data_IF_545297708322
#
_entry.id   IF_545297708322
#
_cell.length_a   1.000
_cell.length_b   1.000
_cell.length_c   1.000
_cell.angle_alpha   90.00
_cell.angle_beta   90.00
_cell.angle_gamma   90.00
#
_symmetry.space_group_name_H-M   'P 1'
#
loop_
_entity.id
_entity.type
_entity.pdbx_description
1 polymer ?
#
# COMPACT_ATOMS: atom_id res chain seq x y z
N UNK A 1 0.43 -46.97 -24.21
CA UNK A 1 0.77 -45.75 -23.27
C UNK A 1 2.03 -46.13 -23.29
N UNK A 2 2.63 -44.89 -22.10
CA UNK A 2 3.92 -44.93 -21.48
C UNK A 2 4.02 -46.06 -20.37
N UNK A 3 5.06 -46.37 -20.09
CA UNK A 3 5.31 -47.50 -18.75
C UNK A 3 3.63 -49.04 -19.06
N UNK A 4 3.87 -49.98 -20.55
CA UNK A 4 3.45 -50.65 -20.08
C UNK A 4 1.93 -51.09 -20.27
N UNK A 5 1.45 -49.96 -19.70
CA UNK A 5 -0.64 -49.51 -20.50
C UNK A 5 -0.80 -49.76 -21.93
N UNK A 6 -1.72 -50.46 -22.12
CA UNK A 6 -2.19 -50.14 -23.52
C UNK A 6 -2.76 -48.66 -23.69
N UNK A 7 -2.59 -48.00 -24.91
CA UNK A 7 -2.80 -46.81 -25.31
C UNK A 7 -4.49 -46.55 -25.18
N UNK A 8 -5.08 -45.75 -24.58
CA UNK A 8 -6.91 -45.40 -24.89
C UNK A 8 -7.21 -44.92 -25.90
N UNK A 9 -6.54 -43.60 -26.21
CA UNK A 9 -6.86 -43.52 -27.29
C UNK A 9 -5.66 -43.17 -28.25
N UNK A 10 -6.06 -42.93 -29.51
CA UNK A 10 -4.97 -43.25 -30.29
C UNK A 10 -3.92 -41.62 -30.54
N UNK A 11 -2.51 -41.95 -30.92
CA UNK A 11 -1.56 -40.64 -31.19
C UNK A 11 -1.96 -39.67 -31.58
N UNK A 12 -2.46 -39.50 -32.75
CA UNK A 12 -3.22 -38.41 -33.87
C UNK A 12 -4.05 -37.65 -32.54
N UNK A 13 -5.15 -38.63 -31.98
CA UNK A 13 -6.32 -38.05 -31.11
C UNK A 13 -5.75 -36.99 -30.02
N UNK A 14 -4.93 -37.64 -29.49
CA UNK A 14 -3.89 -36.76 -28.42
C UNK A 14 -3.64 -36.16 -28.69
N UNK A 15 -2.33 -35.54 -29.84
CA UNK A 15 -1.97 -34.72 -30.09
C UNK A 15 -2.65 -33.52 -30.47
N UNK A 16 -3.76 -33.64 -31.35
CA UNK A 16 -5.00 -33.16 -31.64
C UNK A 16 -5.30 -32.15 -30.26
N UNK A 17 -5.52 -32.64 -29.27
CA UNK A 17 -6.31 -32.27 -28.09
C UNK A 17 -5.27 -31.48 -27.57
N UNK A 18 -4.02 -31.94 -27.46
CA UNK A 18 -2.73 -31.09 -26.75
C UNK A 18 -2.51 -29.57 -27.56
N UNK A 19 -2.30 -30.09 -29.33
CA UNK A 19 -2.68 -28.81 -30.10
C UNK A 19 -3.80 -27.82 -29.30
N UNK A 20 -5.43 -28.00 -28.87
CA UNK A 20 -6.43 -27.48 -28.90
C UNK A 20 -6.03 -26.91 -27.43
N UNK A 21 -5.08 -27.74 -26.82
CA UNK A 21 -5.08 -26.89 -25.48
C UNK A 21 -4.26 -25.86 -25.45
N UNK A 22 -2.97 -25.87 -26.38
CA UNK A 22 -2.00 -25.23 -26.30
C UNK A 22 -2.62 -23.62 -27.10
N UNK A 23 -2.87 -23.89 -28.26
CA UNK A 23 -3.83 -22.85 -28.73
C UNK A 23 -4.87 -21.83 -27.84
N UNK A 24 -5.44 -22.21 -27.09
CA UNK A 24 -6.52 -21.95 -25.57
C UNK A 24 -5.36 -21.43 -24.86
N UNK A 25 -4.29 -22.14 -24.42
CA UNK A 25 -3.38 -21.43 -23.70
C UNK A 25 -2.61 -20.51 -23.64
N UNK A 26 -2.13 -20.44 -25.26
CA UNK A 26 -1.91 -19.43 -25.78
C UNK A 26 -1.97 -18.17 -26.16
N UNK A 27 -1.38 -16.96 -25.33
CA UNK A 27 -1.93 -15.65 -25.29
C UNK A 27 -2.67 -15.92 -23.67
N UNK A 28 -3.13 -16.68 -22.96
CA UNK A 28 -3.32 -16.31 -21.52
C UNK A 28 -2.25 -16.75 -20.64
N UNK A 29 -1.68 -15.05 -20.73
CA UNK A 29 -1.02 -14.91 -19.76
C UNK A 29 -2.16 -14.27 -18.82
N UNK A 30 -1.86 -14.93 -17.42
CA UNK A 30 -2.36 -14.16 -16.30
C UNK A 30 -2.16 -12.80 -16.58
N UNK A 31 -3.10 -11.58 -16.79
CA UNK A 31 -2.99 -10.44 -17.38
C UNK A 31 -2.41 -9.63 -15.47
N UNK A 32 -1.04 -10.11 -15.31
CA UNK A 32 -0.60 -9.49 -14.11
C UNK A 32 -1.20 -8.13 -13.78
N UNK A 33 -1.68 -8.13 -12.61
CA UNK A 33 -2.31 -6.65 -12.19
C UNK A 33 -1.13 -6.31 -10.87
N UNK A 34 -1.50 -4.98 -10.47
CA UNK A 34 -0.38 -4.39 -9.72
C UNK A 34 -1.08 -5.36 -8.36
N UNK A 35 -1.91 -5.30 -8.22
CA UNK A 35 -2.77 -5.92 -7.20
C UNK A 35 -2.11 -7.68 -6.62
N UNK A 36 -1.44 -8.25 -7.32
CA UNK A 36 -0.89 -9.07 -7.22
C UNK A 36 0.20 -9.82 -6.46
N UNK A 37 1.18 -8.51 -6.26
CA UNK A 37 2.23 -8.43 -5.28
C UNK A 37 1.14 -8.34 -3.86
N UNK A 38 -0.27 -7.51 -3.71
CA UNK A 38 -0.69 -7.63 -2.32
C UNK A 38 -1.09 -9.62 -2.41
N UNK A 39 -1.78 -10.40 -3.32
CA UNK A 39 -1.97 -11.88 -2.75
C UNK A 39 -1.24 -12.51 -2.37
N UNK A 40 -0.12 -12.32 -2.90
CA UNK A 40 1.13 -13.17 -2.55
C UNK A 40 1.47 -12.43 -0.73
N UNK A 41 1.49 -11.10 -0.35
CA UNK A 41 1.79 -10.96 0.89
C UNK A 41 0.58 -11.48 2.32
N UNK A 42 -0.78 -12.14 1.70
CA UNK A 42 -1.65 -12.13 2.71
C UNK A 42 -1.04 -13.51 3.17
N UNK A 43 -1.39 -13.63 4.57
CA UNK A 43 -1.60 -14.54 6.00
C UNK A 43 -2.57 -14.63 6.81
N UNK A 44 -2.89 -16.06 7.30
CA UNK A 44 -3.88 -16.34 7.74
C UNK A 44 -3.85 -15.62 9.27
N UNK A 45 -4.79 -14.97 9.89
CA UNK A 45 -4.47 -14.87 11.23
C UNK A 45 -4.40 -16.34 12.63
N UNK A 46 -5.23 -17.75 11.89
CA UNK A 46 -4.91 -18.75 12.29
C UNK A 46 -3.52 -19.69 12.63
N UNK A 47 -2.82 -19.49 11.52
CA UNK A 47 -1.46 -20.03 10.79
C UNK A 47 -0.35 -19.36 11.03
N UNK A 48 -0.54 -18.29 10.43
CA UNK A 48 0.67 -17.15 9.89
C UNK A 48 0.87 -17.59 8.41
N UNK A 49 0.47 -18.69 8.27
CA UNK A 49 0.55 -19.35 6.60
C UNK A 49 -0.19 -18.79 5.30
N UNK A 50 0.79 -18.56 4.60
CA UNK A 50 -0.21 -18.29 3.13
C UNK A 50 -1.46 -18.44 2.91
N UNK A 51 -2.08 -17.41 2.68
CA UNK A 51 -3.62 -17.57 2.07
C UNK A 51 -3.84 -17.80 0.04
N UNK A 52 -4.28 -19.06 0.21
CA UNK A 52 -4.35 -18.81 -1.62
C UNK A 52 -6.08 -18.65 -1.89
N UNK A 53 -5.90 -17.70 -3.11
CA UNK A 53 -7.01 -17.44 -4.05
C UNK A 53 -7.60 -18.73 -4.21
N UNK A 54 -9.32 -18.96 -3.46
CA UNK A 54 -9.71 -20.35 -4.64
C UNK A 54 -10.66 -19.38 -5.32
N UNK A 55 -10.57 -20.12 -6.45
CA UNK A 55 -11.46 -19.50 -7.87
C UNK A 55 -12.96 -19.64 -7.04
N UNK A 56 -13.47 -18.57 -7.06
CA UNK A 56 -15.32 -18.40 -6.71
C UNK A 56 -15.88 -18.68 -8.40
N UNK A 57 -17.27 -18.77 -8.50
CA UNK A 57 -18.13 -18.41 -9.30
C UNK A 57 -17.14 -17.07 -10.21
N UNK A 58 -17.63 -16.77 -11.03
CA UNK A 58 -17.26 -15.76 -12.35
C UNK A 58 -18.60 -14.82 -11.28
N UNK A 59 -18.67 -14.14 -10.97
CA UNK A 59 -19.75 -13.22 -9.73
C UNK A 59 -19.61 -11.73 -9.01
N UNK A 60 -19.98 -11.33 -9.62
CA UNK A 60 -19.57 -9.65 -9.64
C UNK A 60 -20.08 -9.60 -7.83
N UNK A 61 -19.49 -10.06 -7.24
CA UNK A 61 -19.84 -10.04 -5.54
C UNK A 61 -18.67 -9.44 -4.75
N UNK A 62 -17.69 -8.89 -5.77
CA UNK A 62 -16.82 -7.71 -5.42
C UNK A 62 -15.96 -8.97 -3.93
N UNK A 63 -16.26 -9.58 -3.79
CA UNK A 63 -15.61 -10.53 -2.69
C UNK A 63 -14.31 -11.88 -2.77
N UNK A 64 -13.44 -11.53 -1.94
CA UNK A 64 -12.44 -12.27 -2.11
C UNK A 64 -12.32 -13.50 -1.64
N UNK A 65 -12.33 -15.13 -1.74
CA UNK A 65 -12.52 -16.12 -1.22
C UNK A 65 -11.02 -16.53 -1.00
N UNK A 66 -10.46 -16.92 -0.07
CA UNK A 66 -9.33 -17.66 0.52
C UNK A 66 -8.99 -18.64 0.81
N UNK A 67 -7.94 -19.36 1.05
CA UNK A 67 -8.04 -20.78 1.87
C UNK A 67 -6.49 -20.57 2.41
N UNK A 68 -6.24 -20.84 3.70
CA UNK A 68 -5.13 -21.42 4.49
C UNK A 68 -4.22 -22.16 3.36
N UNK A 69 -3.37 -22.14 3.22
CA UNK A 69 -2.69 -23.44 2.82
C UNK A 69 -2.42 -24.40 4.12
N UNK A 70 -2.15 -24.31 5.59
CA UNK A 70 -1.64 -25.19 6.55
C UNK A 70 -2.79 -25.60 6.96
N UNK A 71 -3.53 -25.05 7.63
CA UNK A 71 -5.01 -25.21 7.98
C UNK A 71 -6.21 -25.64 7.57
N UNK A 72 -5.94 -24.95 6.39
CA UNK A 72 -7.71 -24.53 5.20
C UNK A 72 -8.82 -24.36 6.03
N UNK A 73 -8.20 -23.75 6.67
CA UNK A 73 -9.12 -22.41 7.04
C UNK A 73 -9.77 -21.41 5.83
N UNK A 74 -11.32 -21.14 5.76
CA UNK A 74 -11.85 -20.62 4.66
C UNK A 74 -11.91 -19.02 5.18
N UNK A 75 -11.58 -18.16 4.30
CA UNK A 75 -11.53 -16.30 4.48
C UNK A 75 -12.58 -15.73 3.20
N UNK A 76 -13.45 -14.73 3.47
CA UNK A 76 -14.17 -14.34 2.29
C UNK A 76 -14.10 -12.70 2.64
N UNK A 77 -13.34 -12.18 1.72
CA UNK A 77 -13.31 -10.72 2.35
C UNK A 77 -13.50 -9.91 1.16
N UNK A 78 -14.23 -8.55 1.25
CA UNK A 78 -14.28 -7.48 -0.04
C UNK A 78 -13.19 -7.14 -0.77
N UNK A 79 -12.99 -7.20 -1.78
CA UNK A 79 -11.74 -7.03 -2.79
C UNK A 79 -11.49 -4.97 -2.32
N UNK A 80 -12.62 -4.40 -2.31
CA UNK A 80 -12.08 -3.16 -2.07
C UNK A 80 -11.81 -2.91 -0.72
N UNK A 81 -12.64 -3.16 0.35
CA UNK A 81 -12.26 -2.94 1.80
C UNK A 81 -10.71 -3.66 1.96
N UNK A 82 -10.53 -4.43 1.28
CA UNK A 82 -9.15 -4.90 1.63
C UNK A 82 -7.74 -4.07 0.65
N UNK A 83 -8.19 -3.64 -0.18
CA UNK A 83 -7.16 -2.29 -0.50
C UNK A 83 -7.39 -1.21 0.01
N UNK A 84 -8.55 -0.69 0.63
CA UNK A 84 -8.92 0.20 1.20
C UNK A 84 -8.48 0.41 2.56
N UNK A 85 -8.28 -0.48 3.62
CA UNK A 85 -7.84 -0.84 4.79
C UNK A 85 -6.04 -1.07 4.50
N UNK A 86 -5.73 -1.83 3.64
CA UNK A 86 -4.14 -1.61 3.34
C UNK A 86 -3.47 -0.16 2.71
N UNK A 87 -4.43 0.32 1.99
CA UNK A 87 -3.96 1.89 1.80
C UNK A 87 -3.68 2.65 3.07
N UNK A 88 -5.19 2.47 3.80
CA UNK A 88 -5.58 3.52 4.94
C UNK A 88 -4.34 3.23 6.14
N UNK A 89 -3.90 1.84 6.96
CA UNK A 89 -2.65 1.40 6.81
C UNK A 89 -1.09 1.93 6.64
N UNK A 90 -1.06 1.75 5.05
CA UNK A 90 0.24 2.06 4.80
C UNK A 90 0.39 3.79 5.04
N UNK A 91 -0.53 4.57 4.56
CA UNK A 91 -0.68 6.18 4.55
C UNK A 91 -0.92 6.66 6.51
N UNK A 92 -1.30 5.78 7.36
CA UNK A 92 -1.20 5.77 8.60
C UNK A 92 0.24 5.63 9.39
N UNK A 93 0.94 4.12 8.73
CA UNK A 93 2.27 4.46 8.85
C UNK A 93 3.40 5.16 8.40
N UNK A 94 3.24 5.94 7.15
CA UNK A 94 3.64 7.01 6.97
C UNK A 94 3.83 8.45 7.02
N UNK A 95 2.72 8.63 8.16
CA UNK A 95 2.20 10.02 8.78
C UNK A 95 3.78 10.18 9.36
N UNK A 96 4.82 11.36 8.88
CA UNK A 96 5.85 11.60 9.41
C UNK A 96 5.70 12.08 11.32
N UNK A 97 6.00 11.32 11.96
CA UNK A 97 5.95 11.51 13.62
C UNK A 97 6.30 13.33 13.71
N UNK A 98 5.24 14.02 13.60
CA UNK A 98 6.03 15.28 13.73
C UNK A 98 6.24 15.90 14.99
N UNK A 99 7.72 15.99 14.86
CA UNK A 99 9.05 16.10 16.09
C UNK A 99 8.16 17.69 16.62
N UNK A 100 7.82 17.72 17.82
CA UNK A 100 7.67 18.71 18.95
C UNK A 100 8.46 20.39 18.61
N UNK A 101 7.65 20.86 17.82
CA UNK A 101 8.43 21.94 17.77
C UNK A 101 9.47 22.95 18.80
N UNK A 102 11.09 22.79 18.84
CA UNK A 102 11.80 23.15 19.46
C UNK A 102 12.45 24.83 18.80
N UNK A 103 11.77 25.37 19.10
CA UNK A 103 12.36 26.68 18.61
C UNK A 103 14.24 26.79 18.65
N UNK A 104 14.73 27.54 17.66
CA UNK A 104 16.01 27.95 17.50
C UNK A 104 16.30 29.53 18.56
N UNK A 105 17.30 29.43 18.63
CA UNK A 105 17.78 30.86 19.38
C UNK A 105 17.52 32.22 18.49
N UNK A 106 17.53 31.84 17.32
CA UNK A 106 17.20 33.16 16.44
C UNK A 106 15.86 33.18 15.64
N UNK A 107 15.03 31.76 16.31
CA UNK A 107 13.55 31.70 16.11
C UNK A 107 13.23 33.14 17.45
N UNK A 108 13.34 32.46 18.61
CA UNK A 108 13.36 32.99 20.07
C UNK A 108 13.09 34.73 19.70
N UNK A 109 14.58 35.05 19.49
CA UNK A 109 15.67 36.61 18.66
C UNK A 109 14.34 37.10 18.46
N UNK A 110 14.01 36.47 16.64
CA UNK A 110 13.16 37.40 16.57
C UNK A 110 11.57 37.35 16.62
N UNK A 111 11.41 36.44 17.63
CA UNK A 111 10.20 36.67 18.12
C UNK A 111 9.72 37.63 19.13
N UNK A 112 10.81 38.30 19.70
CA UNK A 112 11.01 39.41 20.69
C UNK A 112 10.92 40.53 20.00
N UNK A 113 12.22 40.43 18.32
CA UNK A 113 11.87 41.24 17.81
C UNK A 113 10.64 42.21 17.11
N UNK A 114 9.93 41.34 16.88
CA UNK A 114 8.56 41.39 16.42
C UNK A 114 7.59 42.11 17.07
N UNK A 115 7.93 41.37 18.55
CA UNK A 115 6.83 42.64 19.53
C UNK A 115 7.30 43.80 19.85
N UNK A 116 8.50 44.03 19.99
CA UNK A 116 9.07 45.76 19.71
C UNK A 116 8.76 46.44 18.74
N UNK A 117 9.05 45.89 17.74
CA UNK A 117 8.89 46.07 16.72
C UNK A 117 7.07 46.78 15.99
N UNK A 118 6.34 45.99 16.47
CA UNK A 118 4.83 46.23 16.62
C UNK A 118 4.40 47.18 17.72
N UNK A 119 5.43 47.44 18.92
CA UNK A 119 4.87 48.30 19.74
C UNK A 119 5.19 50.00 19.53
N UNK A 120 6.07 49.96 18.70
CA UNK A 120 6.90 51.49 17.76
C UNK A 120 5.83 52.10 16.65
N UNK A 121 5.49 52.63 17.04
CA UNK A 121 4.78 53.67 15.81
C UNK A 121 6.04 53.94 14.69
N UNK A 122 5.56 53.52 13.40
CA UNK A 122 6.43 53.73 12.64
C UNK A 122 5.65 53.17 10.92
N UNK A 123 6.02 53.43 9.90
CA UNK A 123 6.05 52.43 8.70
C UNK A 123 5.44 51.01 8.62
N UNK A 124 6.23 50.43 9.53
CA UNK A 124 5.74 49.01 10.00
C UNK A 124 6.66 48.13 8.96
N UNK A 125 7.22 48.29 8.21
CA UNK A 125 8.00 47.80 7.64
C UNK A 125 9.35 46.51 8.35
N UNK A 126 9.75 47.42 9.51
CA UNK A 126 10.39 46.74 10.34
C UNK A 126 10.09 45.73 10.83
N UNK A 127 8.95 45.56 11.59
CA UNK A 127 8.32 44.76 11.71
C UNK A 127 7.66 43.30 10.52
N UNK A 128 7.52 43.86 9.19
CA UNK A 128 7.48 42.95 7.90
C UNK A 128 8.28 41.81 7.85
N UNK A 129 9.66 42.94 7.71
CA UNK A 129 11.37 42.24 7.67
C UNK A 129 11.15 40.95 8.88
N UNK A 130 11.21 41.40 9.87
CA UNK A 130 11.17 40.39 11.11
C UNK A 130 10.19 39.32 11.40
N UNK A 131 8.88 39.54 10.65
CA UNK A 131 7.59 38.92 10.67
C UNK A 131 8.35 37.78 9.73
N UNK A 132 9.09 38.07 8.56
CA UNK A 132 9.43 37.43 7.57
C UNK A 132 10.64 36.51 7.48
N UNK A 133 11.73 37.03 8.60
CA UNK A 133 12.94 36.44 9.07
C UNK A 133 12.77 35.42 10.20
N UNK A 134 11.45 35.69 10.76
CA UNK A 134 10.99 34.63 11.98
C UNK A 134 10.15 33.78 11.64
N UNK A 135 9.43 33.96 10.09
CA UNK A 135 8.92 32.41 9.89
C UNK A 135 10.02 31.80 9.11
N UNK A 136 10.60 32.47 7.98
CA UNK A 136 12.11 31.49 7.63
C UNK A 136 13.24 30.90 9.17
N UNK A 137 13.21 31.77 10.10
CA UNK A 137 13.79 30.50 11.25
C UNK A 137 13.10 29.52 11.70
N UNK A 138 11.72 29.70 12.25
CA UNK A 138 10.97 28.75 12.03
C UNK A 138 10.78 27.69 11.16
N UNK A 139 10.64 27.35 10.26
CA UNK A 139 10.78 26.62 8.99
C UNK A 139 12.18 26.29 8.96
N UNK A 140 13.20 26.82 9.10
CA UNK A 140 14.71 26.47 8.86
C UNK A 140 14.93 25.04 9.33
N UNK A 141 13.89 24.31 10.09
CA UNK A 141 14.49 22.86 11.07
C UNK A 141 13.48 22.15 9.77
N UNK A 142 12.49 22.33 8.92
CA UNK A 142 11.82 21.44 8.26
C UNK A 142 12.90 21.27 7.08
N UNK A 143 13.37 19.82 6.67
CA UNK A 143 13.84 19.30 5.58
C UNK A 143 13.06 20.20 4.36
N UNK A 144 14.17 20.42 3.06
CA UNK A 144 13.72 21.43 1.92
C UNK A 144 13.10 19.93 1.42
N UNK A 145 13.08 18.68 1.83
CA UNK A 145 12.75 17.55 1.04
C UNK A 145 11.78 16.51 1.67
N UNK A 146 10.46 17.33 2.57
CA UNK A 146 9.16 16.69 1.84
C UNK A 146 8.70 17.24 0.23
N UNK A 147 9.25 15.89 -0.32
CA UNK A 147 9.09 16.03 -1.35
C UNK A 147 7.62 16.33 -1.81
N UNK A 148 7.30 17.06 -1.95
CA UNK A 148 5.85 17.34 -2.71
C UNK A 148 4.77 16.73 -3.93
N UNK A 149 5.62 15.84 -4.13
CA UNK A 149 5.06 14.21 -4.71
C UNK A 149 4.47 13.70 -3.22
N UNK A 150 4.14 14.46 -2.20
CA UNK A 150 2.35 13.61 -1.43
C UNK A 150 1.53 13.65 -3.13
N UNK A 151 2.11 12.58 -3.61
CA UNK A 151 1.51 11.69 -4.74
C UNK A 151 -0.67 11.97 -4.68
N UNK A 152 -1.09 12.67 -4.85
CA UNK A 152 -2.67 13.01 -4.75
C UNK A 152 -3.08 11.56 -4.90
N UNK A 153 -2.65 10.26 -4.54
CA UNK A 153 -2.85 8.86 -4.22
C UNK A 153 -4.30 9.25 -4.18
N UNK A 154 -5.61 9.21 -3.81
CA UNK A 154 -6.64 9.40 -3.31
C UNK A 154 -6.10 8.49 -2.17
N UNK A 155 -7.24 8.72 -0.98
CA UNK A 155 -6.29 8.05 0.29
C UNK A 155 -6.70 6.82 0.27
N UNK A 156 -7.38 6.43 -0.47
CA UNK A 156 -7.78 4.96 -0.70
C UNK A 156 -6.97 4.15 -1.64
N UNK A 157 -5.99 4.50 -2.61
CA UNK A 157 -5.56 3.95 -3.72
C UNK A 157 -4.23 4.00 -2.98
N UNK A 158 -3.35 2.95 -3.19
CA UNK A 158 -2.33 1.61 -2.78
C UNK A 158 -1.24 2.09 -3.59
N UNK A 159 0.02 3.10 -3.48
CA UNK A 159 1.51 3.10 -3.83
C UNK A 159 1.67 1.52 -4.26
N UNK A 160 1.93 0.70 -4.99
CA UNK A 160 1.96 0.13 -5.51
C UNK A 160 4.19 -0.04 -4.96
N UNK A 161 4.40 0.67 -5.30
CA UNK A 161 6.20 0.66 -5.64
C UNK A 161 6.32 0.79 -4.06
N UNK A 162 5.70 1.81 -3.22
CA UNK A 162 5.85 1.68 -1.80
C UNK A 162 5.29 0.29 -0.98
N UNK A 163 4.45 0.22 -1.42
CA UNK A 163 3.73 -1.24 -0.91
C UNK A 163 4.37 -2.14 -0.69
N UNK A 164 5.28 -2.58 -2.02
CA UNK A 164 6.10 -3.83 -2.02
C UNK A 164 7.56 -3.55 -1.22
N UNK A 165 7.94 -1.97 -0.80
CA UNK A 165 9.73 -1.92 -0.21
C UNK A 165 8.93 -1.95 1.06
N UNK A 166 7.61 -1.56 1.59
CA UNK A 166 7.29 -1.52 3.22
C UNK A 166 6.68 -2.31 3.96
N UNK A 167 5.69 -3.25 3.57
CA UNK A 167 4.61 -4.11 3.62
C UNK A 167 5.75 -5.51 3.66
N UNK A 168 5.82 -6.35 4.46
CA UNK A 168 6.50 -7.45 4.85
C UNK A 168 4.69 -8.58 4.82
N UNK A 169 4.21 -8.83 5.06
CA UNK A 169 2.75 -8.90 5.01
C UNK A 169 1.58 -8.99 5.59
N UNK A 170 0.48 -9.28 4.91
CA UNK A 170 -1.01 -9.17 5.49
C UNK A 170 -1.73 -9.79 6.29
N UNK A 171 -2.15 -9.74 7.87
CA UNK A 171 -3.06 -10.70 8.60
C UNK A 171 -4.58 -10.40 8.04
N UNK A 172 -5.14 -11.66 7.58
CA UNK A 172 -6.48 -11.79 7.69
C UNK A 172 -6.74 -12.35 8.90
N UNK A 173 -7.69 -11.68 9.93
CA UNK A 173 -7.91 -12.18 11.24
C UNK A 173 -9.38 -13.48 10.62
N UNK A 174 -9.64 -14.41 11.74
CA UNK A 174 -10.71 -15.14 11.86
C UNK A 174 -12.32 -14.18 11.86
N UNK A 175 -11.73 -12.97 12.27
CA UNK A 175 -12.74 -12.10 12.49
C UNK A 175 -12.76 -10.86 11.25
N UNK A 176 -12.26 -11.55 10.45
CA UNK A 176 -12.15 -10.50 8.99
C UNK A 176 -11.09 -9.75 9.36
N UNK A 177 -10.68 -8.89 10.34
CA UNK A 177 -9.56 -7.97 10.86
C UNK A 177 -8.80 -8.18 9.70
N UNK A 178 -8.45 -7.18 9.00
CA UNK A 178 -6.80 -7.05 8.01
C UNK A 178 -5.95 -6.45 8.86
N UNK A 179 -4.98 -6.74 9.05
CA UNK A 179 -3.90 -6.06 10.03
C UNK A 179 -2.70 -6.21 8.83
N UNK A 180 -2.20 -4.64 8.55
CA UNK A 180 -1.19 -5.02 7.94
C UNK A 180 0.62 -4.60 8.81
N UNK A 181 1.26 -4.95 8.40
CA UNK A 181 2.65 -5.41 8.91
C UNK A 181 3.88 -4.93 8.12
N UNK A 182 4.59 -4.26 8.51
CA UNK A 182 5.64 -3.57 7.88
C UNK A 182 6.86 -4.54 7.83
#
# INVERSE_FOLDING_TARGET
GENGYPPIIDQDTFQQVQEKISEKTSGKFPRRTESDGLWQKLRSGCCQTRLLRTGGPIGHTGNVHLKCSACRNAFVVGKEELLAQTARQLAAHEKPICKPYAPSAEAVRLANAINRALEQPGDGKEALSHILQGAAARYACCDDGVDMAVSQTQPDQIDWERFERTVSHIIIGTDNAITVHF
#
